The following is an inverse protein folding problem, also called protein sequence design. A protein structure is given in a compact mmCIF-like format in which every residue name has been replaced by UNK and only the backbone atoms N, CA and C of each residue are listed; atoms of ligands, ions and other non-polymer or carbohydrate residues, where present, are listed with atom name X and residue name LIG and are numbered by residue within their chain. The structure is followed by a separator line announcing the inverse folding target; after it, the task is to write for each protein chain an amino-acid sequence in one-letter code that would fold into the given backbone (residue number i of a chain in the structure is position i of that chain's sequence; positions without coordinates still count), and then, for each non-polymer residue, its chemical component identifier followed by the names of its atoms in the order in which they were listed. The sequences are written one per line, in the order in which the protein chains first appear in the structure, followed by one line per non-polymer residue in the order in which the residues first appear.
data_IF_408855926567
#
_entry.id   IF_408855926567
#
_cell.length_a   1.000
_cell.length_b   1.000
_cell.length_c   1.000
_cell.angle_alpha   90.00
_cell.angle_beta   90.00
_cell.angle_gamma   90.00
#
_symmetry.space_group_name_H-M   'P 1'
#
loop_
_entity.id
_entity.type
_entity.pdbx_description
1 polymer ?
#
# COMPACT_ATOMS: atom_id res chain seq x y z
N UNK A 1 -0.06 27.66 4.09
CA UNK A 1 0.19 26.19 3.34
C UNK A 1 1.84 26.84 3.77
N UNK A 2 2.83 25.49 3.78
CA UNK A 2 4.12 25.70 4.31
C UNK A 2 4.99 25.53 2.84
N UNK A 3 5.99 26.28 2.77
CA UNK A 3 6.58 26.46 1.31
C UNK A 3 7.97 26.09 2.06
N UNK A 4 7.92 25.22 2.11
CA UNK A 4 9.58 24.18 1.73
C UNK A 4 10.08 24.46 0.19
N UNK A 5 11.29 25.80 0.46
CA UNK A 5 12.26 25.66 -0.88
C UNK A 5 12.85 24.33 -1.50
N UNK A 6 13.96 24.18 -2.49
CA UNK A 6 14.18 22.93 -2.64
C UNK A 6 15.38 23.08 -1.84
N UNK A 7 16.10 23.99 -1.87
CA UNK A 7 17.26 24.46 -0.53
C UNK A 7 17.16 23.35 0.74
N UNK A 8 15.90 23.63 1.38
CA UNK A 8 15.50 23.60 2.56
C UNK A 8 15.44 21.76 2.22
N UNK A 9 15.07 21.49 0.99
CA UNK A 9 14.91 20.23 0.86
C UNK A 9 15.92 19.04 1.17
N UNK A 10 16.57 19.54 0.22
CA UNK A 10 18.14 19.02 -0.32
C UNK A 10 18.93 18.71 1.19
N UNK A 11 19.22 20.10 1.81
CA UNK A 11 19.62 20.00 3.54
C UNK A 11 19.08 18.93 4.10
N UNK A 12 17.77 18.90 4.45
CA UNK A 12 16.75 18.46 5.34
C UNK A 12 17.61 16.50 4.78
N UNK A 13 17.98 16.33 3.46
CA UNK A 13 17.63 14.76 3.30
C UNK A 13 16.80 14.59 2.73
N UNK A 14 15.58 15.16 2.72
CA UNK A 14 14.25 15.00 2.22
C UNK A 14 14.06 13.87 1.12
N UNK A 15 15.20 14.26 0.40
CA UNK A 15 15.02 13.45 -1.56
C UNK A 15 15.03 12.19 -1.09
N UNK A 16 16.69 11.75 -0.51
CA UNK A 16 17.40 10.72 0.07
C UNK A 16 16.60 9.63 1.26
N UNK A 17 15.99 10.29 1.66
CA UNK A 17 15.06 9.65 3.01
C UNK A 17 13.84 9.13 2.13
N UNK A 18 13.27 9.56 1.29
CA UNK A 18 12.09 9.32 -0.22
C UNK A 18 12.55 8.23 -0.64
N UNK A 19 13.75 8.45 -1.20
CA UNK A 19 14.67 7.57 -2.04
C UNK A 19 14.42 5.86 -1.25
N UNK A 20 15.11 6.08 -0.32
CA UNK A 20 15.25 4.84 0.80
C UNK A 20 13.88 4.06 0.76
N UNK A 21 12.60 4.84 0.80
CA UNK A 21 11.39 4.22 1.05
C UNK A 21 10.98 3.57 -0.57
N UNK A 22 11.32 1.99 -0.62
CA UNK A 22 11.19 0.97 -1.22
C UNK A 22 9.45 0.77 -1.07
N UNK A 23 9.04 1.18 -2.33
CA UNK A 23 7.46 0.69 -2.24
C UNK A 23 7.19 -0.17 -3.24
N UNK A 24 6.49 -1.64 -2.56
CA UNK A 24 6.52 -2.73 -3.59
C UNK A 24 5.16 -2.56 -4.44
N UNK A 25 4.27 -2.29 -4.39
CA UNK A 25 3.25 -2.18 -4.90
C UNK A 25 3.17 -1.24 -6.52
N UNK A 26 2.57 -0.94 -7.00
CA UNK A 26 2.27 0.02 -8.50
C UNK A 26 1.67 1.39 -7.96
N UNK A 27 0.71 1.21 -7.21
CA UNK A 27 0.16 2.17 -6.20
C UNK A 27 0.69 2.84 -4.79
N UNK A 28 1.64 1.90 -4.35
CA UNK A 28 2.64 2.73 -3.33
C UNK A 28 3.96 3.57 -4.15
N UNK A 29 3.80 2.71 -5.32
CA UNK A 29 4.89 3.81 -5.78
C UNK A 29 4.29 4.98 -6.72
N UNK A 30 3.33 4.80 -7.14
CA UNK A 30 2.56 6.27 -7.30
C UNK A 30 1.95 7.44 -6.27
N UNK A 31 1.72 6.53 -5.24
CA UNK A 31 1.46 7.57 -3.86
C UNK A 31 2.70 8.02 -3.52
N UNK A 32 4.08 7.48 -3.96
CA UNK A 32 4.94 7.93 -3.28
C UNK A 32 5.99 9.10 -4.48
N UNK A 33 5.62 9.00 -5.45
CA UNK A 33 5.80 10.19 -5.81
C UNK A 33 4.83 11.03 -6.24
N UNK A 34 3.86 11.33 -5.79
CA UNK A 34 2.67 12.36 -5.47
C UNK A 34 2.70 12.41 -4.00
N UNK A 35 3.73 12.41 -3.28
CA UNK A 35 3.86 12.72 -1.34
C UNK A 35 3.62 14.18 -1.75
N UNK A 36 3.04 14.87 -0.81
CA UNK A 36 2.94 16.01 -0.29
C UNK A 36 3.05 16.66 1.21
N UNK A 37 3.57 17.63 1.88
CA UNK A 37 3.90 17.61 3.44
C UNK A 37 2.27 17.91 3.89
N UNK A 38 2.42 17.89 5.18
CA UNK A 38 1.35 17.85 5.77
C UNK A 38 1.55 19.64 6.11
N UNK A 39 0.23 20.23 6.25
CA UNK A 39 0.15 21.36 6.63
C UNK A 39 -0.12 21.81 8.20
N UNK A 40 0.00 23.33 8.52
CA UNK A 40 -0.03 23.25 10.17
C UNK A 40 -1.25 22.47 11.02
N UNK A 41 -2.70 22.22 10.20
CA UNK A 41 -3.92 21.78 10.96
C UNK A 41 -4.07 20.45 10.72
N UNK A 42 -3.14 19.83 10.00
CA UNK A 42 -3.16 18.41 9.54
C UNK A 42 -1.87 17.29 10.69
N UNK A 43 -1.21 18.04 11.64
CA UNK A 43 -0.76 18.06 12.71
C UNK A 43 -1.16 16.48 13.16
N UNK A 44 -2.23 16.11 13.45
CA UNK A 44 -2.47 15.09 14.36
C UNK A 44 -2.59 14.22 13.32
N UNK A 45 -2.37 14.46 11.68
CA UNK A 45 -2.70 12.79 10.68
C UNK A 45 -1.30 13.04 10.86
N UNK A 46 0.19 13.86 10.72
CA UNK A 46 1.11 13.53 10.69
C UNK A 46 1.43 12.86 11.95
N UNK A 47 1.22 13.12 12.51
CA UNK A 47 1.19 12.44 14.24
C UNK A 47 0.59 10.42 14.05
N UNK A 48 -0.49 10.54 13.85
CA UNK A 48 -0.79 9.11 13.38
C UNK A 48 -0.03 8.54 12.65
N UNK A 49 0.68 9.10 11.47
CA UNK A 49 1.19 8.44 10.14
C UNK A 49 2.53 8.09 11.15
N UNK A 50 3.24 8.81 12.01
CA UNK A 50 4.22 8.33 12.90
C UNK A 50 4.28 7.37 13.53
N UNK A 51 3.36 7.79 13.87
CA UNK A 51 3.11 6.51 15.06
C UNK A 51 2.76 5.41 14.52
N UNK A 52 2.54 5.24 13.77
CA UNK A 52 2.03 3.68 12.67
C UNK A 52 3.54 3.48 11.80
N UNK A 53 4.35 4.30 11.77
CA UNK A 53 5.60 3.77 11.49
C UNK A 53 6.46 3.07 13.01
N UNK A 54 5.86 4.10 13.84
CA UNK A 54 6.80 3.87 15.22
C UNK A 54 6.88 2.45 15.32
N UNK A 55 5.05 2.07 15.61
CA UNK A 55 4.53 0.81 15.88
C UNK A 55 5.49 -0.24 14.84
N UNK A 56 5.58 -0.01 13.61
CA UNK A 56 5.93 -0.79 12.80
C UNK A 56 7.24 -1.26 12.70
N UNK A 57 7.77 -0.39 12.67
CA UNK A 57 9.33 -0.30 12.51
C UNK A 57 9.79 -1.00 13.95
N UNK A 58 9.43 -0.65 15.28
CA UNK A 58 9.61 -1.61 16.14
C UNK A 58 9.07 -3.18 15.57
N UNK A 59 7.59 -3.46 15.97
CA UNK A 59 7.70 -4.82 15.44
C UNK A 59 8.41 -5.63 15.01
N UNK A 60 8.48 -5.17 13.26
CA UNK A 60 9.30 -5.76 12.47
C UNK A 60 11.05 -6.04 12.89
N UNK A 61 11.55 -5.79 13.90
CA UNK A 61 12.74 -6.10 14.37
C UNK A 61 12.53 -7.57 14.64
N UNK A 62 11.24 -7.29 15.31
CA UNK A 62 10.96 -8.49 16.48
C UNK A 62 10.51 -10.13 15.22
N UNK A 63 9.78 -9.71 13.90
CA UNK A 63 9.01 -10.38 13.14
C UNK A 63 9.95 -10.20 11.67
N UNK A 64 10.96 -10.62 11.27
CA UNK A 64 11.36 -10.80 10.57
C UNK A 64 11.07 -11.56 9.19
N UNK A 65 10.65 -12.70 9.37
CA UNK A 65 10.23 -13.12 8.64
C UNK A 65 8.54 -12.82 7.83
N UNK A 66 7.60 -12.21 9.04
CA UNK A 66 6.18 -11.89 8.26
C UNK A 66 6.07 -10.42 7.41
N UNK A 67 7.19 -9.66 7.78
CA UNK A 67 8.32 -8.13 6.99
C UNK A 67 8.30 -9.25 5.66
N UNK A 68 9.21 -10.21 5.57
CA UNK A 68 9.73 -10.47 4.19
C UNK A 68 8.58 -10.98 3.85
N UNK A 69 7.63 -11.56 4.34
CA UNK A 69 6.45 -12.39 3.49
C UNK A 69 5.42 -11.54 2.95
N UNK A 70 5.42 -10.14 3.71
CA UNK A 70 4.43 -9.30 2.88
C UNK A 70 4.84 -8.71 2.07
N UNK A 71 6.04 -7.78 2.37
CA UNK A 71 6.69 -7.47 1.18
C UNK A 71 6.94 -8.40 -0.30
N UNK A 72 7.00 -9.94 0.12
CA UNK A 72 7.21 -11.08 -1.20
C UNK A 72 5.21 -10.51 -1.60
N UNK A 73 4.59 -10.65 -0.46
CA UNK A 73 3.30 -10.33 -0.63
C UNK A 73 2.51 -9.24 -2.24
N UNK A 74 3.21 -8.16 -1.08
CA UNK A 74 2.51 -7.14 -2.04
C UNK A 74 3.86 -6.43 -3.25
N UNK A 75 4.83 -7.11 -3.12
CA UNK A 75 5.26 -7.45 -4.68
C UNK A 75 4.63 -7.65 -6.03
N UNK A 76 3.52 -8.81 -5.49
CA UNK A 76 3.05 -9.39 -6.95
C UNK A 76 1.58 -8.55 -7.38
N UNK A 77 1.63 -7.33 -6.51
CA UNK A 77 0.28 -6.58 -6.69
C UNK A 77 0.29 -5.92 -8.22
N UNK A 78 -0.24 -5.97 -8.90
CA UNK A 78 -0.61 -5.26 -10.40
C UNK A 78 -1.25 -4.12 -10.29
N UNK A 79 -1.23 -2.77 -10.89
CA UNK A 79 -1.71 -2.18 -11.61
C UNK A 79 -3.25 -1.97 -11.63
N UNK A 80 -4.36 -2.00 -11.46
CA UNK A 80 -5.83 -2.93 -11.53
C UNK A 80 -6.23 -1.34 -12.31
N UNK A 81 -6.14 0.29 -11.77
CA UNK A 81 -6.76 1.09 -11.74
C UNK A 81 -7.29 0.89 -13.02
N UNK A 82 -6.46 0.79 -14.47
CA UNK A 82 -7.22 0.99 -16.01
C UNK A 82 -8.21 -0.30 -15.44
N UNK A 83 -8.12 -1.67 -15.22
CA UNK A 83 -9.18 -2.40 -15.29
C UNK A 83 -10.05 -1.92 -14.34
N UNK A 84 -9.98 -2.16 -13.33
CA UNK A 84 -11.60 -1.06 -12.47
C UNK A 84 -12.31 -0.39 -13.28
N UNK A 85 -11.41 0.67 -13.47
CA UNK A 85 -12.21 2.10 -14.40
C UNK A 85 -12.74 1.89 -15.77
N UNK A 86 -12.23 0.07 -16.38
CA UNK A 86 -12.85 -0.10 -17.44
C UNK A 86 -14.36 -0.86 -17.05
N UNK A 87 -14.39 -1.66 -15.62
CA UNK A 87 -15.83 -2.11 -14.99
C UNK A 87 -16.21 -1.18 -14.66
N UNK A 88 -16.12 -0.57 -14.37
CA UNK A 88 -17.13 1.32 -13.94
C UNK A 88 -18.01 1.77 -15.04
N UNK A 89 -17.12 1.51 -16.00
CA UNK A 89 -17.75 1.93 -17.34
C UNK A 89 -18.62 0.56 -18.46
N UNK A 90 -18.54 -0.48 -18.01
CA UNK A 90 -19.61 -1.88 -18.80
C UNK A 90 -18.91 -2.05 -19.39
N UNK A 91 -16.97 -2.02 -19.64
CA UNK A 91 -16.26 -2.23 -20.62
C UNK A 91 -16.01 -4.17 -19.79
N UNK A 92 -16.13 -5.31 -20.80
CA UNK A 92 -15.93 -6.57 -20.98
C UNK A 92 -14.46 -6.80 -20.17
N UNK A 93 -13.80 -7.67 -19.28
CA UNK A 93 -12.78 -7.67 -19.12
C UNK A 93 -12.19 -8.96 -20.21
N UNK A 94 -10.75 -8.89 -20.31
CA UNK A 94 -10.34 -10.04 -20.82
C UNK A 94 -9.81 -10.74 -20.05
N UNK A 95 -9.48 -11.95 -20.86
CA UNK A 95 -8.84 -13.33 -20.02
C UNK A 95 -7.95 -12.94 -18.83
N UNK A 96 -6.35 -11.82 -19.31
CA UNK A 96 -5.71 -11.37 -18.44
C UNK A 96 -6.04 -10.55 -17.47
N UNK A 97 -6.98 -9.43 -17.63
CA UNK A 97 -7.60 -8.71 -16.85
C UNK A 97 -8.16 -9.58 -15.64
N UNK A 98 -9.04 -10.53 -16.14
CA UNK A 98 -9.67 -11.55 -15.33
C UNK A 98 -9.29 -12.20 -14.25
N UNK A 99 -7.48 -12.97 -14.32
CA UNK A 99 -6.70 -13.04 -13.85
C UNK A 99 -6.11 -12.39 -13.08
N UNK A 100 -5.49 -10.67 -12.90
CA UNK A 100 -4.75 -10.02 -12.44
C UNK A 100 -5.90 -10.00 -11.26
N UNK A 101 -7.26 -9.64 -11.50
CA UNK A 101 -8.13 -9.61 -10.39
C UNK A 101 -8.18 -10.52 -9.57
N UNK A 102 -8.21 -11.53 -9.97
CA UNK A 102 -8.56 -13.60 -9.29
C UNK A 102 -6.87 -13.17 -8.41
N UNK A 103 -5.74 -12.91 -9.03
CA UNK A 103 -4.68 -12.80 -8.25
C UNK A 103 -4.62 -11.79 -6.87
N UNK A 104 -5.26 -10.57 -7.41
CA UNK A 104 -5.19 -9.74 -5.85
C UNK A 104 -6.06 -9.67 -4.96
N UNK A 105 -7.68 -10.38 -5.51
CA UNK A 105 -8.06 -10.70 -4.79
C UNK A 105 -7.47 -11.86 -4.00
N UNK A 106 -7.06 -12.81 -4.01
CA UNK A 106 -6.01 -13.89 -3.36
C UNK A 106 -4.64 -13.34 -2.64
N UNK A 107 -4.28 -12.48 -3.35
CA UNK A 107 -3.08 -11.25 -2.45
C UNK A 107 -3.69 -11.30 -1.13
N UNK A 108 -5.12 -10.48 -1.36
CA UNK A 108 -5.31 -9.51 -0.30
C UNK A 108 -6.16 -10.88 0.75
N UNK A 109 -6.25 -11.99 0.26
CA UNK A 109 -6.93 -12.79 1.67
C UNK A 109 -5.45 -13.14 2.22
N UNK A 110 -4.57 -13.21 1.51
CA UNK A 110 -3.15 -13.85 1.99
C UNK A 110 -2.88 -12.47 2.91
N UNK A 111 -2.67 -11.66 2.55
CA UNK A 111 -2.48 -10.24 3.61
C UNK A 111 -3.49 -10.31 4.64
N UNK A 112 -4.53 -10.48 4.44
CA UNK A 112 -5.90 -10.36 5.78
C UNK A 112 -5.13 -11.17 7.03
N UNK A 113 -4.34 -12.55 6.65
CA UNK A 113 -4.14 -13.37 7.60
C UNK A 113 -2.49 -13.12 8.61
N UNK A 114 -1.92 -12.02 8.04
CA UNK A 114 -0.81 -11.14 8.56
C UNK A 114 -1.62 -9.92 9.63
N UNK A 115 -2.09 -10.12 10.45
CA UNK A 115 -2.82 -9.38 11.55
C UNK A 115 -2.04 -8.47 12.50
N UNK A 116 -0.55 -9.51 12.47
CA UNK A 116 0.39 -8.53 13.42
C UNK A 116 0.73 -6.72 12.65
N UNK A 117 1.21 -7.19 11.49
CA UNK A 117 1.63 -6.46 10.45
C UNK A 117 0.65 -5.44 10.59
N UNK A 118 -0.73 -5.82 9.78
CA UNK A 118 -1.89 -5.05 9.64
C UNK A 118 -2.09 -4.27 11.05
N UNK A 119 -2.19 -4.89 12.09
CA UNK A 119 -2.57 -4.32 13.72
C UNK A 119 -1.69 -2.90 13.69
N UNK A 120 -0.19 -3.35 13.37
CA UNK A 120 0.93 -2.43 13.65
C UNK A 120 0.72 -1.11 12.81
N UNK A 121 0.74 -1.16 11.22
CA UNK A 121 0.42 -0.04 10.42
C UNK A 121 -0.98 0.37 10.59
N UNK A 122 -2.21 0.12 11.50
CA UNK A 122 -3.00 0.46 11.58
C UNK A 122 -4.43 0.53 9.90
N UNK A 123 -3.99 -0.64 9.64
CA UNK A 123 -4.48 -1.20 8.29
C UNK A 123 -5.62 -2.00 8.57
N UNK A 124 -6.94 -1.42 8.13
CA UNK A 124 -7.99 -2.94 7.97
C UNK A 124 -8.00 -2.99 6.51
N UNK A 125 -8.18 -4.50 6.07
CA UNK A 125 -8.51 -5.01 4.98
C UNK A 125 -9.63 -5.69 5.05
N UNK A 126 -10.25 -4.99 4.04
CA UNK A 126 -11.60 -5.96 4.12
C UNK A 126 -11.84 -7.22 3.41
N UNK A 127 -12.61 -8.41 3.78
CA UNK A 127 -12.67 -9.72 3.29
C UNK A 127 -13.50 -9.24 1.58
N UNK A 128 -13.39 -10.21 0.64
CA UNK A 128 -14.38 -9.81 -0.84
C UNK A 128 -14.86 -11.09 -0.65
N UNK A 129 -15.27 -11.84 -0.41
CA UNK A 129 -16.06 -13.63 -0.34
C UNK A 129 -16.53 -13.37 -1.83
N UNK A 130 -17.54 -12.68 -2.44
CA UNK A 130 -18.33 -12.82 -3.14
C UNK A 130 -17.16 -12.97 -4.40
N UNK A 131 -16.27 -11.74 -5.16
CA UNK A 131 -15.35 -12.21 -5.67
C UNK A 131 -14.14 -13.38 -5.42
N UNK A 132 -14.06 -13.69 -4.13
CA UNK A 132 -13.28 -14.69 -3.68
C UNK A 132 -14.21 -16.11 -4.29
N UNK A 133 -15.29 -16.23 -4.09
CA UNK A 133 -16.39 -17.18 -4.68
C UNK A 133 -16.33 -17.45 -5.73
N UNK A 134 -16.55 -15.84 -6.63
CA UNK A 134 -16.70 -16.17 -8.17
C UNK A 134 -15.47 -16.13 -9.14
N UNK A 135 -14.44 -16.20 -8.51
CA UNK A 135 -13.32 -16.27 -9.55
C UNK A 135 -12.30 -17.14 -8.92
N UNK A 136 -12.73 -18.06 -8.01
CA UNK A 136 -12.08 -19.10 -7.33
C UNK A 136 -13.19 -20.22 -7.11
N UNK A 137 -14.00 -20.60 -7.67
CA UNK A 137 -15.15 -21.72 -7.33
C UNK A 137 -14.72 -23.01 -7.12
N UNK A 138 -14.70 -23.35 -6.02
CA UNK A 138 -14.44 -24.73 -5.38
C UNK A 138 -15.43 -25.47 -5.77
#
# INVERSE_FOLDING_TARGET
MLLINRQDRERLGLPQALEACRCMTPQGKGLKARYRYFGPDERPLLEAELSAVDRLAEYVKHHPLELRNSQSLLAHFRDLRGTVAGLSKNRTLDLTELFEIKQAVRLLHKLLKMSGILAKADITIHPLPEPESLLDPR
#
